data_IF_241773324477
#
_entry.id   IF_241773324477
#
_cell.length_a   1.000
_cell.length_b   1.000
_cell.length_c   1.000
_cell.angle_alpha   90.00
_cell.angle_beta   90.00
_cell.angle_gamma   90.00
#
_symmetry.space_group_name_H-M   'P 1'
#
loop_
_entity.id
_entity.type
_entity.pdbx_description
1 polymer ?
#
# COMPACT_ATOMS: atom_id res chain seq x y z
N UNK A 1 -36.90 -93.87 -30.81
CA UNK A 1 -38.09 -92.76 -29.94
C UNK A 1 -36.88 -92.00 -29.49
N UNK A 2 -36.30 -91.11 -29.74
CA UNK A 2 -36.60 -89.46 -30.72
C UNK A 2 -37.04 -89.13 -29.14
N UNK A 3 -36.33 -87.97 -28.86
CA UNK A 3 -36.29 -86.94 -29.22
C UNK A 3 -35.37 -85.31 -28.29
N UNK A 4 -34.54 -84.58 -29.22
CA UNK A 4 -34.15 -83.07 -28.49
C UNK A 4 -32.26 -83.44 -28.41
N UNK A 5 -31.99 -82.43 -29.20
CA UNK A 5 -32.37 -81.45 -30.11
C UNK A 5 -32.09 -80.12 -29.06
N UNK A 6 -30.94 -78.97 -29.09
CA UNK A 6 -31.03 -78.02 -28.95
C UNK A 6 -29.63 -77.46 -29.38
N UNK A 7 -30.64 -76.44 -30.30
CA UNK A 7 -29.81 -75.19 -31.47
C UNK A 7 -29.36 -73.93 -30.32
N UNK A 8 -28.68 -73.16 -31.22
CA UNK A 8 -27.84 -72.01 -31.01
C UNK A 8 -28.66 -71.18 -30.58
N UNK A 9 -27.91 -69.81 -29.78
CA UNK A 9 -28.34 -68.22 -29.70
C UNK A 9 -28.81 -67.22 -31.22
N UNK A 10 -29.53 -66.32 -30.78
CA UNK A 10 -30.33 -65.91 -32.12
C UNK A 10 -29.88 -64.30 -31.51
N UNK A 11 -29.07 -63.83 -31.89
CA UNK A 11 -29.53 -62.00 -32.32
C UNK A 11 -30.37 -61.55 -32.28
N UNK A 12 -30.25 -60.62 -32.06
CA UNK A 12 -31.66 -59.54 -32.18
C UNK A 12 -32.95 -59.53 -30.86
N UNK A 13 -33.17 -58.26 -30.59
CA UNK A 13 -33.84 -57.33 -29.33
C UNK A 13 -32.58 -57.30 -28.41
N UNK A 14 -31.94 -55.77 -28.02
CA UNK A 14 -33.50 -54.62 -27.88
C UNK A 14 -32.72 -53.09 -27.69
N UNK A 15 -33.75 -52.78 -28.34
CA UNK A 15 -33.43 -51.10 -28.36
C UNK A 15 -34.29 -50.94 -27.27
N UNK A 16 -33.43 -49.84 -26.78
CA UNK A 16 -33.47 -49.22 -25.72
C UNK A 16 -32.91 -48.02 -25.33
N UNK A 17 -33.80 -46.77 -25.78
CA UNK A 17 -33.79 -45.07 -25.75
C UNK A 17 -33.91 -45.21 -23.84
N UNK A 18 -32.75 -44.28 -23.44
CA UNK A 18 -32.56 -43.20 -22.34
C UNK A 18 -31.81 -42.29 -22.29
N UNK A 19 -32.34 -41.16 -22.79
CA UNK A 19 -31.64 -40.05 -22.77
C UNK A 19 -32.14 -39.75 -21.08
N UNK A 20 -31.58 -39.31 -19.96
CA UNK A 20 -31.46 -38.32 -19.12
C UNK A 20 -29.79 -38.05 -18.40
N UNK A 21 -29.99 -37.02 -18.23
CA UNK A 21 -28.65 -36.48 -17.17
C UNK A 21 -27.88 -35.90 -17.93
N UNK A 22 -27.65 -34.76 -18.60
CA UNK A 22 -26.61 -33.70 -18.41
C UNK A 22 -26.37 -33.21 -17.06
N UNK A 23 -25.31 -33.80 -16.61
CA UNK A 23 -24.47 -33.46 -15.49
C UNK A 23 -24.25 -32.21 -15.23
N UNK A 24 -24.82 -30.93 -15.61
CA UNK A 24 -24.15 -30.00 -14.93
C UNK A 24 -23.08 -29.93 -13.82
N UNK A 25 -21.78 -30.32 -13.90
CA UNK A 25 -20.65 -29.79 -13.47
C UNK A 25 -20.42 -28.17 -13.75
N UNK A 26 -21.02 -27.80 -12.60
CA UNK A 26 -20.92 -26.63 -12.27
C UNK A 26 -19.70 -25.93 -12.04
N UNK A 27 -18.65 -25.81 -12.90
CA UNK A 27 -17.47 -25.37 -12.40
C UNK A 27 -17.47 -24.16 -11.36
N UNK A 28 -16.93 -24.44 -10.46
CA UNK A 28 -16.70 -23.55 -9.49
C UNK A 28 -15.77 -22.96 -9.78
N UNK A 29 -15.62 -21.85 -10.66
CA UNK A 29 -14.41 -20.99 -10.84
C UNK A 29 -13.88 -20.85 -9.31
N UNK A 30 -12.28 -20.77 -9.36
CA UNK A 30 -11.82 -19.89 -7.93
C UNK A 30 -12.43 -18.66 -7.83
N UNK A 31 -12.73 -18.29 -7.05
CA UNK A 31 -12.88 -16.97 -6.59
C UNK A 31 -11.54 -16.30 -6.82
N UNK A 32 -11.09 -15.70 -7.56
CA UNK A 32 -9.84 -15.03 -8.05
C UNK A 32 -9.75 -13.84 -6.34
N UNK A 33 -8.84 -14.64 -5.64
CA UNK A 33 -8.13 -13.93 -4.62
C UNK A 33 -7.34 -13.00 -5.22
N UNK A 34 -7.85 -11.61 -5.34
CA UNK A 34 -7.31 -10.30 -5.90
C UNK A 34 -7.45 -9.98 -4.52
N UNK A 35 -8.32 -10.16 -3.58
CA UNK A 35 -9.31 -9.51 -2.51
C UNK A 35 -8.65 -8.88 -1.23
N UNK A 36 -7.33 -9.36 -0.76
CA UNK A 36 -7.01 -9.45 0.62
C UNK A 36 -5.72 -7.98 0.42
N UNK A 37 -5.89 -7.25 -0.55
CA UNK A 37 -4.62 -6.03 -0.85
C UNK A 37 -5.54 -4.84 -1.12
N UNK A 38 -6.48 -4.28 -1.01
CA UNK A 38 -7.36 -3.65 -1.79
C UNK A 38 -5.81 -1.83 -1.91
N UNK A 39 -5.23 -1.79 -1.26
CA UNK A 39 -4.28 -0.55 -1.07
C UNK A 39 -2.83 -0.61 -1.60
N UNK A 40 -2.56 -2.30 -1.98
CA UNK A 40 -1.44 -2.66 -2.88
C UNK A 40 -0.26 -2.15 -1.85
N UNK A 41 -0.62 -2.69 -0.04
CA UNK A 41 0.60 -2.27 0.74
C UNK A 41 1.51 -3.60 0.25
N UNK A 42 2.95 -3.19 0.64
CA UNK A 42 4.19 -3.79 0.82
C UNK A 42 3.69 -5.41 1.66
N UNK A 43 3.27 -5.35 2.68
CA UNK A 43 2.22 -5.95 3.76
C UNK A 43 1.06 -5.74 3.33
N UNK A 44 -0.06 -6.89 3.64
CA UNK A 44 -1.14 -6.18 3.50
C UNK A 44 -2.07 -6.40 5.05
N UNK A 45 -0.99 -6.53 5.72
CA UNK A 45 -1.58 -6.56 7.50
C UNK A 45 -1.46 -4.80 7.35
N UNK A 46 -0.11 -4.43 7.65
CA UNK A 46 0.51 -3.43 8.25
C UNK A 46 0.74 -2.41 7.15
N UNK A 47 0.62 -1.00 7.60
CA UNK A 47 1.08 -0.02 6.52
C UNK A 47 2.81 0.63 7.46
N UNK A 48 3.74 0.42 6.48
CA UNK A 48 5.22 0.92 6.06
C UNK A 48 5.38 2.47 6.42
N UNK A 49 5.88 3.37 6.63
CA UNK A 49 5.63 4.24 6.82
C UNK A 49 6.64 4.90 7.12
N UNK A 50 8.09 5.39 6.09
CA UNK A 50 9.19 6.16 6.30
C UNK A 50 8.71 7.86 6.90
N UNK A 51 9.46 7.80 7.65
CA UNK A 51 9.22 9.21 8.75
C UNK A 51 10.67 9.77 9.32
N UNK A 52 10.61 11.05 10.04
CA UNK A 52 12.06 11.31 10.48
C UNK A 52 11.92 11.66 11.90
N UNK A 53 12.98 11.52 12.21
CA UNK A 53 12.94 11.71 14.02
C UNK A 53 13.10 13.45 14.81
N UNK A 54 13.90 13.99 13.91
CA UNK A 54 14.09 15.17 14.27
C UNK A 54 13.41 16.48 13.53
N UNK A 55 12.23 16.15 12.35
CA UNK A 55 11.84 17.32 12.16
C UNK A 55 10.63 17.83 12.53
N UNK A 56 10.99 18.13 14.16
CA UNK A 56 9.83 18.61 15.12
C UNK A 56 8.95 20.20 14.57
N UNK A 57 8.26 20.40 14.98
CA UNK A 57 6.50 19.66 15.09
C UNK A 57 6.28 18.73 14.01
N UNK A 58 6.63 18.49 13.03
CA UNK A 58 6.02 17.57 12.12
C UNK A 58 6.00 16.59 12.61
N UNK A 59 7.31 16.00 12.44
CA UNK A 59 7.06 14.28 12.71
C UNK A 59 8.57 14.50 13.23
N UNK A 60 8.58 13.57 14.35
CA UNK A 60 9.94 13.62 15.27
C UNK A 60 9.88 12.56 16.43
N UNK A 61 10.67 12.48 17.31
CA UNK A 61 10.87 11.34 18.12
C UNK A 61 10.66 12.11 19.60
N UNK A 62 9.91 11.34 20.73
CA UNK A 62 10.05 11.50 21.48
C UNK A 62 10.99 10.86 22.69
N UNK A 63 11.62 11.37 23.92
CA UNK A 63 12.73 11.13 24.69
C UNK A 63 12.46 9.59 24.80
N UNK A 64 11.58 8.99 24.59
CA UNK A 64 11.10 7.22 24.90
C UNK A 64 11.33 6.45 23.45
N UNK A 65 11.61 7.31 22.42
CA UNK A 65 11.94 6.84 21.02
C UNK A 65 10.17 6.80 20.45
N UNK A 66 9.54 7.81 20.91
CA UNK A 66 8.16 7.19 20.00
C UNK A 66 8.11 8.50 18.88
N UNK A 67 7.29 7.84 18.09
CA UNK A 67 6.97 8.86 16.65
C UNK A 67 6.10 9.55 16.81
N UNK A 68 6.11 11.19 16.81
CA UNK A 68 4.95 12.32 17.28
C UNK A 68 5.30 13.12 16.05
N UNK A 69 4.34 14.26 16.12
CA UNK A 69 4.12 15.25 15.71
C UNK A 69 2.79 15.66 14.63
N UNK A 70 2.30 17.22 13.79
CA UNK A 70 1.50 16.97 13.36
C UNK A 70 1.21 15.32 12.20
N UNK A 71 2.63 15.75 11.03
CA UNK A 71 1.94 14.79 9.94
C UNK A 71 1.80 13.40 10.47
N UNK A 72 2.47 12.22 11.66
CA UNK A 72 1.88 11.53 12.05
C UNK A 72 0.88 11.20 12.34
N UNK A 73 0.67 12.03 13.29
CA UNK A 73 -0.88 11.97 14.32
C UNK A 73 -1.98 12.47 12.74
N UNK A 74 -2.03 13.07 12.15
CA UNK A 74 -2.67 13.17 10.86
C UNK A 74 -3.02 12.22 10.12
N UNK A 75 -1.47 11.26 9.77
CA UNK A 75 -1.67 10.67 9.09
C UNK A 75 -2.49 9.14 9.46
N UNK A 76 -1.98 9.03 11.46
CA UNK A 76 -2.82 8.12 11.95
C UNK A 76 -4.07 8.06 11.95
N UNK A 77 -4.83 9.76 12.09
CA UNK A 77 -6.42 9.66 12.15
C UNK A 77 -6.72 9.40 10.53
N UNK A 78 -6.01 9.25 9.27
CA UNK A 78 -6.53 9.18 8.26
C UNK A 78 -6.85 7.49 7.73
N UNK A 79 -5.53 6.97 7.91
CA UNK A 79 -5.79 5.37 8.08
C UNK A 79 -6.90 4.96 9.10
N UNK A 80 -6.98 5.26 10.23
CA UNK A 80 -8.21 5.21 11.18
C UNK A 80 -9.43 5.01 10.24
N UNK A 81 -9.44 5.85 9.39
CA UNK A 81 -10.74 5.94 9.00
C UNK A 81 -11.22 5.03 7.42
N UNK A 82 -9.82 4.44 7.40
CA UNK A 82 -9.47 3.36 6.02
C UNK A 82 -9.66 2.19 6.83
N UNK A 83 -9.90 1.65 8.17
CA UNK A 83 -9.64 0.75 9.23
C UNK A 83 -8.31 0.41 9.39
N UNK A 84 -7.42 1.27 9.33
CA UNK A 84 -5.98 0.65 10.12
C UNK A 84 -6.14 0.55 11.08
N UNK A 85 -5.72 0.19 12.45
CA UNK A 85 -5.63 0.80 13.98
C UNK A 85 -4.03 1.15 13.95
N UNK A 86 -3.81 1.93 14.52
CA UNK A 86 -2.54 2.34 15.36
C UNK A 86 -1.22 1.43 15.09
N UNK A 87 -1.93 0.16 15.77
CA UNK A 87 -0.68 -0.82 15.75
C UNK A 87 -0.80 -2.11 14.40
N UNK A 88 -1.08 -1.56 13.60
CA UNK A 88 -0.94 -1.80 12.24
C UNK A 88 0.11 -1.29 11.43
N UNK A 89 0.26 0.23 11.96
CA UNK A 89 1.04 1.26 11.29
C UNK A 89 2.71 1.33 12.01
N UNK A 90 3.38 1.19 11.49
CA UNK A 90 4.83 1.08 11.93
C UNK A 90 5.77 2.28 10.98
N UNK A 91 6.30 3.12 11.77
CA UNK A 91 6.99 4.07 11.74
C UNK A 91 8.64 3.89 11.97
N UNK A 92 9.23 4.25 10.62
CA UNK A 92 10.60 3.80 10.65
C UNK A 92 11.55 5.43 9.88
N UNK A 93 12.21 5.73 11.13
CA UNK A 93 13.10 7.23 10.46
C UNK A 93 14.19 6.98 9.93
N UNK A 94 14.43 8.09 8.93
CA UNK A 94 15.49 8.23 7.36
C UNK A 94 15.92 9.65 7.50
N UNK A 95 16.81 9.65 6.86
CA UNK A 95 16.91 11.15 6.66
C UNK A 95 16.01 11.50 5.42
N UNK A 96 15.85 12.85 5.43
CA UNK A 96 14.70 13.13 4.64
C UNK A 96 14.82 12.82 2.77
N UNK A 97 16.61 12.91 2.50
CA UNK A 97 16.74 12.54 1.28
C UNK A 97 16.40 11.37 1.04
N UNK A 98 16.33 9.86 1.86
CA UNK A 98 15.90 9.09 1.54
C UNK A 98 14.68 8.65 1.55
N UNK A 99 13.57 9.97 1.81
CA UNK A 99 12.18 9.36 1.93
C UNK A 99 11.76 8.72 0.61
N UNK A 100 12.09 9.87 -0.80
CA UNK A 100 11.41 9.48 -1.53
C UNK A 100 11.65 8.32 -2.36
N UNK A 101 13.36 7.89 -2.33
CA UNK A 101 13.89 6.82 -3.33
C UNK A 101 13.23 5.43 -2.58
N UNK A 102 12.73 5.71 -0.97
CA UNK A 102 12.56 4.42 -0.63
C UNK A 102 10.72 4.36 -1.06
N UNK A 103 9.75 5.28 -0.88
CA UNK A 103 8.69 4.67 -1.33
C UNK A 103 8.74 4.59 -3.07
N UNK A 104 9.47 4.66 -3.95
CA UNK A 104 9.76 4.77 -5.18
C UNK A 104 10.26 3.13 -5.11
N UNK A 105 11.23 2.58 -4.14
CA UNK A 105 11.82 1.18 -4.36
C UNK A 105 10.39 0.06 -3.55
N UNK A 106 9.65 1.01 -3.16
CA UNK A 106 8.81 0.12 -2.77
C UNK A 106 9.71 -0.49 -0.88
N UNK A 107 9.74 0.35 -0.40
CA UNK A 107 10.49 0.04 1.33
C UNK A 107 9.58 0.27 1.80
N UNK A 108 8.86 1.24 1.62
CA UNK A 108 7.38 1.92 2.58
C UNK A 108 6.63 2.51 1.56
N UNK A 109 5.14 1.98 1.99
CA UNK A 109 4.04 2.26 1.40
C UNK A 109 3.71 3.75 0.98
N UNK A 110 4.52 4.50 2.15
CA UNK A 110 3.93 5.97 2.42
C UNK A 110 5.38 6.86 3.11
N UNK A 111 5.74 8.06 2.49
CA UNK A 111 6.54 9.05 3.29
C UNK A 111 5.50 10.02 4.05
N UNK A 112 6.06 10.22 5.35
CA UNK A 112 5.38 10.64 5.97
C UNK A 112 6.36 12.04 6.93
N UNK A 113 6.56 13.32 6.20
CA UNK A 113 7.63 14.17 6.59
C UNK A 113 7.74 15.51 6.45
N UNK A 114 6.52 16.57 6.24
CA UNK A 114 5.94 17.95 5.56
C UNK A 114 6.91 17.77 4.03
N UNK A 115 6.47 16.70 3.38
CA UNK A 115 6.84 16.90 1.63
C UNK A 115 6.02 17.35 0.85
N UNK A 116 7.05 18.60 0.98
CA UNK A 116 6.07 19.80 -0.38
C UNK A 116 5.63 18.95 -1.67
N UNK A 117 5.00 19.01 -1.88
CA UNK A 117 4.62 18.73 -3.39
C UNK A 117 4.86 19.40 -4.58
N UNK A 118 5.89 19.00 -5.32
CA UNK A 118 7.04 19.27 -6.42
C UNK A 118 6.57 18.38 -7.74
N UNK A 119 6.21 19.41 -8.61
CA UNK A 119 6.62 18.91 -10.56
C UNK A 119 7.80 17.81 -10.76
N UNK A 120 9.24 17.99 -10.02
CA UNK A 120 9.61 17.05 -10.04
C UNK A 120 10.03 15.96 -9.26
N UNK A 121 9.18 15.92 -8.16
CA UNK A 121 8.89 15.16 -7.07
C UNK A 121 7.97 13.93 -8.08
N UNK A 122 7.01 14.34 -8.59
CA UNK A 122 6.25 13.84 -8.87
C UNK A 122 6.45 12.84 -9.97
N UNK A 123 7.64 13.16 -10.62
CA UNK A 123 8.36 12.37 -11.71
C UNK A 123 8.94 10.95 -10.97
N UNK A 124 8.82 10.61 -9.90
CA UNK A 124 8.96 9.97 -9.25
C UNK A 124 8.51 8.82 -8.47
N UNK A 125 7.64 9.66 -7.74
CA UNK A 125 6.71 9.44 -6.84
C UNK A 125 5.09 10.02 -6.95
N UNK A 126 4.00 9.23 -6.40
CA UNK A 126 3.28 9.93 -5.81
C UNK A 126 2.37 10.68 -4.94
N UNK A 127 1.69 11.91 -4.56
CA UNK A 127 1.45 12.72 -3.63
C UNK A 127 -0.06 12.61 -3.49
N UNK A 128 -0.53 12.66 -2.27
CA UNK A 128 -1.89 12.76 -2.27
C UNK A 128 -2.20 14.04 -1.84
N UNK A 129 -3.54 14.92 -1.81
CA UNK A 129 -4.10 15.98 -1.88
C UNK A 129 -3.03 16.79 -0.50
N UNK A 130 -2.81 18.15 -0.95
CA UNK A 130 -2.24 18.77 -0.47
C UNK A 130 -2.80 19.14 1.68
N UNK A 131 -2.35 18.62 2.63
CA UNK A 131 -2.50 18.99 4.29
C UNK A 131 -1.83 20.12 4.47
N UNK A 132 -0.81 20.60 4.07
CA UNK A 132 -0.12 21.53 4.69
C UNK A 132 0.35 22.53 3.81
N UNK A 133 0.40 23.51 3.85
CA UNK A 133 1.13 25.12 2.96
C UNK A 133 2.01 25.72 3.93
N UNK A 134 2.95 26.70 3.96
CA UNK A 134 4.00 27.24 4.74
C UNK A 134 5.00 27.98 4.30
N UNK A 135 6.09 28.31 4.60
CA UNK A 135 7.18 29.19 4.59
C UNK A 135 8.29 27.92 4.72
N UNK A 136 9.29 28.58 3.79
CA UNK A 136 10.51 27.96 3.75
C UNK A 136 11.12 29.92 4.91
N UNK A 137 11.64 29.36 5.80
CA UNK A 137 12.42 30.41 6.52
C UNK A 137 13.97 29.84 6.99
N UNK A 138 14.58 31.01 6.79
CA UNK A 138 16.28 31.09 7.31
C UNK A 138 16.45 31.48 8.49
N UNK A 139 16.64 30.68 9.57
CA UNK A 139 16.92 30.57 10.81
C UNK A 139 18.35 31.12 11.01
N UNK A 140 18.45 32.19 12.36
CA UNK A 140 20.15 33.02 11.60
C UNK A 140 20.05 33.70 13.34
N UNK A 141 20.95 33.59 13.98
CA UNK A 141 21.34 34.78 14.94
C UNK A 141 22.24 36.21 14.85
N UNK A 142 22.38 36.41 13.56
CA UNK A 142 22.94 37.44 12.79
C UNK A 142 21.74 38.52 12.60
N UNK A 143 21.20 39.70 13.25
CA UNK A 143 20.14 40.48 13.22
C UNK A 143 20.34 40.98 11.71
N UNK A 144 21.35 41.13 11.30
CA UNK A 144 21.63 41.82 10.20
C UNK A 144 20.82 41.52 8.86
N UNK A 145 20.53 39.97 9.17
CA UNK A 145 19.89 39.39 7.86
C UNK A 145 18.25 39.16 7.80
N UNK A 146 17.91 40.08 7.44
CA UNK A 146 16.13 40.28 7.42
C UNK A 146 15.98 40.39 5.61
N UNK A 147 16.19 40.10 5.13
CA UNK A 147 16.06 39.92 3.66
C UNK A 147 16.71 38.66 3.18
N UNK A 148 15.97 38.57 1.65
CA UNK A 148 17.17 37.71 0.71
C UNK A 148 18.40 37.93 0.36
N UNK A 149 18.63 39.45 0.44
CA UNK A 149 20.00 40.25 -0.26
C UNK A 149 21.52 40.01 1.07
N UNK A 150 21.08 39.70 2.36
CA UNK A 150 21.32 39.76 3.43
C UNK A 150 22.31 38.60 3.38
N UNK A 151 21.52 37.25 2.63
CA UNK A 151 22.96 36.14 2.39
C UNK A 151 23.96 36.41 1.54
N UNK A 152 23.56 37.74 0.97
CA UNK A 152 25.30 37.62 0.07
C UNK A 152 25.98 37.21 0.78
N UNK A 153 27.31 36.41 0.41
CA UNK A 153 28.97 36.20 0.91
C UNK A 153 28.63 35.26 2.12
N UNK A 154 27.34 34.69 2.26
CA UNK A 154 26.91 34.31 3.69
C UNK A 154 27.29 33.16 3.30
N UNK A 155 27.57 31.37 4.34
CA UNK A 155 27.25 30.36 4.34
C UNK A 155 26.28 29.95 4.89
N UNK A 156 25.07 29.54 3.61
CA UNK A 156 23.69 28.83 4.09
C UNK A 156 23.96 27.03 4.41
N UNK A 157 23.14 26.67 4.79
CA UNK A 157 23.09 25.53 5.20
C UNK A 157 22.32 24.70 4.26
#
# INVERSE_FOLDING_TARGET
MSIRGLFTPSRWQRIGSFVFAVALAVLSLPKAWAADNPYNLVDPKTISVGTMGDAKPYAFTTADGKFTGFDLEFFLNVVSRMGFKPDQVTFTGQEFSGLMPSVANQRFDVAVAAIGTTEQRKKTVDFSDGYLAGYLSVLTSDPKITSPDGLAGKRLG
#
